data_IF_155562929532
#
_entry.id   IF_155562929532
#
_cell.length_a   1.000
_cell.length_b   1.000
_cell.length_c   1.000
_cell.angle_alpha   90.00
_cell.angle_beta   90.00
_cell.angle_gamma   90.00
#
_symmetry.space_group_name_H-M   'P 1'
#
loop_
_entity.id
_entity.type
_entity.pdbx_description
1 polymer ?
#
# COMPACT_ATOMS: atom_id res chain seq x y z
N UNK A 1 -14.78 3.74 -14.46
CA UNK A 1 -13.97 5.08 -13.80
C UNK A 1 -14.54 6.63 -14.68
N UNK A 2 -13.98 6.69 -15.87
CA UNK A 2 -14.25 7.91 -16.63
C UNK A 2 -15.88 8.54 -16.45
N UNK A 3 -16.70 7.67 -16.39
CA UNK A 3 -18.27 7.86 -15.70
C UNK A 3 -18.66 8.65 -14.41
N UNK A 4 -17.67 8.05 -13.62
CA UNK A 4 -17.29 8.37 -12.04
C UNK A 4 -16.86 10.17 -12.28
N UNK A 5 -15.96 10.36 -12.41
CA UNK A 5 -14.83 11.51 -12.89
C UNK A 5 -15.55 12.55 -13.82
N UNK A 6 -15.97 12.19 -14.79
CA UNK A 6 -16.90 13.31 -15.89
C UNK A 6 -18.23 13.76 -14.96
N UNK A 7 -18.61 13.50 -14.15
CA UNK A 7 -19.91 14.17 -13.30
C UNK A 7 -19.55 14.31 -11.85
N UNK A 8 -18.08 14.29 -11.13
CA UNK A 8 -17.68 14.86 -10.47
C UNK A 8 -17.65 16.58 -10.07
N UNK A 9 -17.77 17.54 -11.02
CA UNK A 9 -17.84 18.61 -11.11
C UNK A 9 -19.01 19.09 -10.79
N UNK A 10 -19.91 18.36 -10.95
CA UNK A 10 -21.38 18.35 -10.47
C UNK A 10 -21.67 18.32 -9.34
N UNK A 11 -20.77 17.40 -8.37
CA UNK A 11 -21.38 16.91 -6.85
C UNK A 11 -20.13 17.56 -5.83
N UNK A 12 -18.77 17.94 -6.23
CA UNK A 12 -18.36 18.46 -5.17
C UNK A 12 -18.08 19.35 -4.48
N UNK A 13 -18.99 19.77 -4.82
CA UNK A 13 -19.59 21.41 -4.24
C UNK A 13 -20.23 21.17 -2.97
N UNK A 14 -21.64 20.48 -3.44
CA UNK A 14 -22.17 19.95 -2.33
C UNK A 14 -21.71 18.96 -1.55
N UNK A 15 -21.24 18.05 -1.69
CA UNK A 15 -19.87 17.13 -0.85
C UNK A 15 -18.77 17.88 0.00
N UNK A 16 -18.48 19.00 -0.45
CA UNK A 16 -17.81 20.10 0.71
C UNK A 16 -18.24 21.15 1.05
N UNK A 17 -19.64 21.43 0.71
CA UNK A 17 -20.52 22.25 2.11
C UNK A 17 -20.89 20.83 2.98
N UNK A 18 -21.38 20.22 2.59
CA UNK A 18 -21.39 18.89 4.07
C UNK A 18 -20.77 18.49 4.76
N UNK A 19 -18.96 18.61 4.36
CA UNK A 19 -17.69 18.37 5.15
C UNK A 19 -17.87 20.16 5.69
N UNK A 20 -17.93 20.80 5.02
CA UNK A 20 -17.76 22.24 5.88
C UNK A 20 -18.88 22.64 7.37
N UNK A 21 -19.82 22.37 7.22
CA UNK A 21 -20.99 22.53 7.80
C UNK A 21 -21.35 21.61 8.71
N UNK A 22 -20.58 19.86 9.12
CA UNK A 22 -20.60 19.26 9.32
C UNK A 22 -22.48 18.56 9.12
N UNK A 23 -22.75 18.74 8.23
CA UNK A 23 -24.24 18.03 8.15
C UNK A 23 -24.30 17.22 6.85
N UNK A 24 -24.83 15.86 7.36
CA UNK A 24 -25.26 15.34 6.26
C UNK A 24 -25.68 15.51 4.64
N UNK A 25 -24.64 14.72 3.72
CA UNK A 25 -24.89 15.41 2.51
C UNK A 25 -26.68 15.01 2.05
N UNK A 26 -26.67 15.81 1.17
CA UNK A 26 -28.21 15.59 0.52
C UNK A 26 -28.08 14.62 -0.16
N UNK A 27 -29.71 14.00 0.20
CA UNK A 27 -29.92 12.91 -0.18
C UNK A 27 -29.79 12.38 -1.66
N UNK A 28 -30.02 13.32 -2.23
CA UNK A 28 -30.05 12.91 -3.97
C UNK A 28 -28.37 12.88 -4.33
N UNK A 29 -27.36 14.08 -3.52
CA UNK A 29 -26.14 14.03 -3.93
C UNK A 29 -25.63 12.79 -3.44
N UNK A 30 -25.97 11.93 -2.50
CA UNK A 30 -25.43 10.97 -1.50
C UNK A 30 -25.71 9.52 -2.41
N UNK A 31 -27.14 9.66 -2.70
CA UNK A 31 -27.49 8.66 -3.54
C UNK A 31 -26.70 8.44 -5.11
N UNK A 32 -26.44 9.60 -5.85
CA UNK A 32 -26.38 9.74 -7.12
C UNK A 32 -24.47 9.16 -6.48
N UNK A 33 -23.95 9.48 -5.82
CA UNK A 33 -21.94 9.13 -5.25
C UNK A 33 -22.39 7.35 -5.00
N UNK A 34 -23.48 7.00 -4.22
CA UNK A 34 -23.39 5.66 -4.00
C UNK A 34 -23.84 4.87 -4.86
N UNK A 35 -24.63 5.00 -6.11
CA UNK A 35 -24.91 4.10 -7.18
C UNK A 35 -23.91 4.08 -8.02
N UNK A 36 -22.96 5.30 -8.18
CA UNK A 36 -21.75 5.15 -8.98
C UNK A 36 -20.37 4.34 -8.43
N UNK A 37 -20.44 4.98 -7.12
CA UNK A 37 -19.57 3.41 -6.31
C UNK A 37 -19.54 2.33 -6.70
N UNK A 38 -21.41 2.04 -6.77
CA UNK A 38 -21.55 0.66 -6.42
C UNK A 38 -21.38 -0.40 -7.82
N UNK A 39 -21.44 0.85 -8.93
CA UNK A 39 -21.32 0.32 -10.29
C UNK A 39 -20.18 -0.06 -10.69
N UNK A 40 -18.79 0.60 -9.78
CA UNK A 40 -17.26 0.45 -9.45
C UNK A 40 -17.70 -0.73 -9.38
N UNK A 41 -18.04 -1.45 -7.94
CA UNK A 41 -18.22 -2.66 -7.21
C UNK A 41 -19.07 -2.80 -6.05
N UNK A 42 -19.91 -3.70 -6.43
CA UNK A 42 -20.63 -3.68 -5.33
C UNK A 42 -20.17 -3.71 -3.76
N UNK A 43 -19.19 -4.08 -3.49
CA UNK A 43 -18.07 -4.55 -2.16
C UNK A 43 -17.47 -2.94 -2.05
N UNK A 44 -17.26 -1.72 -2.46
CA UNK A 44 -17.24 -1.10 -2.07
C UNK A 44 -18.43 0.36 -1.89
N UNK A 45 -17.98 0.73 0.07
CA UNK A 45 -18.80 1.86 0.24
C UNK A 45 -17.79 3.13 0.27
N UNK A 46 -17.74 4.13 0.64
CA UNK A 46 -18.04 5.42 0.86
C UNK A 46 -17.57 6.36 1.86
N UNK A 47 -16.83 7.11 2.38
CA UNK A 47 -17.22 8.27 3.37
C UNK A 47 -16.19 9.52 2.74
N UNK A 48 -17.24 10.25 3.30
CA UNK A 48 -16.46 11.79 3.66
C UNK A 48 -15.55 11.94 5.10
N UNK A 49 -14.45 13.05 4.47
CA UNK A 49 -13.70 13.47 5.54
C UNK A 49 -12.76 14.95 5.45
N UNK A 50 -13.04 15.71 6.39
CA UNK A 50 -11.43 16.73 6.46
C UNK A 50 -11.31 15.84 6.28
N UNK A 51 -9.85 16.27 4.90
CA UNK A 51 -8.75 16.20 4.53
C UNK A 51 -7.78 15.46 5.89
N UNK A 52 -7.25 14.64 6.13
CA UNK A 52 -6.15 14.71 6.90
C UNK A 52 -5.27 15.31 6.78
N UNK A 53 -4.64 16.18 7.35
CA UNK A 53 -2.92 17.08 7.38
C UNK A 53 -1.98 16.14 6.44
N UNK A 54 -1.42 16.81 5.36
CA UNK A 54 -0.78 15.58 4.54
C UNK A 54 0.87 15.30 5.38
N UNK A 55 0.70 14.18 5.58
CA UNK A 55 1.95 13.01 6.22
C UNK A 55 3.33 13.28 5.18
N UNK A 56 2.79 14.44 4.27
CA UNK A 56 4.27 14.54 3.75
C UNK A 56 4.91 14.55 4.96
N UNK A 57 6.41 13.99 4.40
CA UNK A 57 7.60 14.00 5.95
C UNK A 57 8.13 15.55 5.52
N UNK A 58 7.81 15.89 6.65
CA UNK A 58 8.07 17.77 6.80
C UNK A 58 9.79 17.44 6.41
N UNK A 59 9.89 19.03 5.25
CA UNK A 59 10.91 18.61 4.54
C UNK A 59 12.33 18.60 5.25
N UNK A 60 12.42 18.63 6.40
CA UNK A 60 13.92 18.53 7.97
C UNK A 60 14.63 17.11 7.42
N UNK A 61 13.79 16.26 6.75
CA UNK A 61 14.42 14.69 6.85
C UNK A 61 15.94 14.91 5.32
N UNK A 62 15.48 16.16 4.74
CA UNK A 62 16.69 16.36 3.64
C UNK A 62 17.76 17.11 4.22
N UNK A 63 18.13 17.64 4.79
CA UNK A 63 18.83 18.31 6.08
C UNK A 63 20.31 18.20 5.74
N UNK A 64 20.78 16.71 6.33
CA UNK A 64 21.29 16.08 5.75
C UNK A 64 22.06 15.78 4.73
N UNK A 65 21.61 15.81 3.48
CA UNK A 65 22.34 15.53 2.25
C UNK A 65 22.07 17.06 1.34
N UNK A 66 21.47 18.11 1.60
CA UNK A 66 21.38 18.85 0.93
C UNK A 66 23.25 19.99 0.85
N UNK A 67 23.06 20.37 -0.59
CA UNK A 67 24.30 21.27 -0.77
C UNK A 67 24.38 22.54 -0.16
N UNK A 68 25.36 23.08 0.23
CA UNK A 68 25.75 24.65 0.66
C UNK A 68 24.89 25.37 -0.51
N UNK A 69 24.78 24.97 -1.67
CA UNK A 69 24.14 25.96 -2.54
C UNK A 69 22.70 25.85 -2.31
N UNK A 70 21.89 24.93 -1.93
CA UNK A 70 20.65 24.53 -1.72
C UNK A 70 19.97 25.58 -0.75
N UNK A 71 21.17 25.42 0.48
CA UNK A 71 20.62 26.03 1.68
C UNK A 71 20.72 27.87 1.18
N UNK A 72 21.65 28.44 0.48
CA UNK A 72 22.24 29.34 0.15
C UNK A 72 20.69 30.31 -0.41
N UNK A 73 20.28 29.50 -1.41
CA UNK A 73 19.33 29.84 -2.23
C UNK A 73 17.82 29.64 -1.31
N UNK A 74 18.17 28.73 -0.54
CA UNK A 74 16.59 29.06 0.60
C UNK A 74 16.79 29.72 1.53
N UNK A 75 17.49 30.21 1.93
CA UNK A 75 17.84 31.38 2.76
C UNK A 75 17.89 32.70 2.16
N UNK A 76 18.31 32.61 0.73
CA UNK A 76 17.99 34.04 0.15
C UNK A 76 16.16 34.45 -0.05
N UNK A 77 15.89 33.19 -0.56
CA UNK A 77 14.19 33.06 -1.08
C UNK A 77 13.43 33.57 0.50
N UNK A 78 14.15 33.00 1.86
CA UNK A 78 13.28 33.44 2.47
C UNK A 78 13.83 34.98 3.39
N UNK A 79 14.60 35.17 3.14
CA UNK A 79 15.28 36.86 3.21
C UNK A 79 14.27 38.08 2.65
N UNK A 80 13.87 37.01 1.32
CA UNK A 80 13.27 37.72 0.05
C UNK A 80 11.59 38.24 0.29
N UNK A 81 11.14 36.84 1.20
CA UNK A 81 9.87 37.05 1.11
C UNK A 81 8.84 37.44 2.56
N UNK A 82 8.09 38.87 1.94
CA UNK A 82 7.07 39.48 3.00
C UNK A 82 6.05 38.56 3.64
N UNK A 83 5.69 37.46 3.18
CA UNK A 83 4.62 36.81 3.55
C UNK A 83 4.93 35.36 2.76
N UNK A 84 4.57 33.97 3.53
CA UNK A 84 4.56 32.62 3.70
C UNK A 84 4.04 32.13 2.13
N UNK A 85 3.00 32.80 1.52
CA UNK A 85 2.49 32.88 0.16
C UNK A 85 3.04 33.53 -0.89
N UNK A 86 4.00 34.19 -0.91
CA UNK A 86 4.61 34.35 -1.96
C UNK A 86 5.96 33.81 -2.70
N UNK A 87 6.34 33.04 -1.27
CA UNK A 87 7.23 31.22 -1.48
C UNK A 87 6.67 30.49 -3.20
N UNK A 88 5.34 30.50 -3.40
CA UNK A 88 4.62 29.37 -4.26
C UNK A 88 4.65 27.77 -3.82
N UNK A 89 4.63 27.83 -2.40
CA UNK A 89 4.05 26.52 -1.28
C UNK A 89 2.74 26.73 -1.08
N UNK A 90 2.23 28.30 -1.65
CA UNK A 90 0.73 27.99 -1.18
C UNK A 90 -0.40 27.44 -2.44
N UNK A 91 -0.09 26.12 -2.62
CA UNK A 91 -1.36 25.33 -3.18
C UNK A 91 -2.16 25.50 -1.91
N UNK A 92 -3.54 25.70 -1.95
CA UNK A 92 -4.97 25.61 -1.39
C UNK A 92 -4.37 24.14 -0.84
N UNK A 93 -4.08 23.64 0.40
CA UNK A 93 -4.09 22.22 0.41
C UNK A 93 -5.68 21.83 0.84
N UNK A 94 -5.78 20.41 0.46
CA UNK A 94 -6.97 19.99 0.31
C UNK A 94 -7.86 19.67 1.87
N UNK A 95 -8.70 20.58 1.69
CA UNK A 95 -10.00 20.60 3.01
C UNK A 95 -10.71 19.28 3.30
N UNK A 96 -10.98 18.90 1.92
CA UNK A 96 -11.93 17.30 1.83
C UNK A 96 -10.88 16.57 1.20
N UNK A 97 -11.97 15.15 1.59
CA UNK A 97 -11.28 14.07 1.53
C UNK A 97 -12.33 12.98 0.88
N UNK A 98 -12.57 12.49 -0.16
CA UNK A 98 -13.19 11.52 -0.45
C UNK A 98 -12.96 9.79 -0.37
N UNK A 99 -13.10 9.36 0.51
CA UNK A 99 -11.88 8.02 0.66
C UNK A 99 -13.36 6.79 0.62
N UNK A 100 -12.61 5.59 -0.35
CA UNK A 100 -13.43 4.69 -0.52
C UNK A 100 -12.80 3.50 0.09
N UNK A 101 -13.43 2.16 0.55
CA UNK A 101 -13.16 1.41 1.22
C UNK A 101 -13.62 0.09 0.72
N UNK A 102 -12.86 -0.99 0.41
CA UNK A 102 -12.75 -2.62 0.30
C UNK A 102 -12.59 -3.10 1.20
N UNK A 103 -12.43 -2.67 2.40
CA UNK A 103 -11.98 -3.39 3.53
C UNK A 103 -11.29 -4.89 3.03
N UNK A 104 -11.36 -5.83 2.78
CA UNK A 104 -10.43 -7.61 2.81
C UNK A 104 -10.80 -7.79 1.90
N UNK A 105 -11.96 -7.43 0.84
CA UNK A 105 -11.73 -7.25 -0.63
C UNK A 105 -11.04 -7.25 -1.76
N UNK A 106 -10.08 -8.16 -2.11
CA UNK A 106 -8.85 -7.38 -3.01
C UNK A 106 -9.79 -6.98 -4.24
N UNK A 107 -10.51 -7.24 -5.25
CA UNK A 107 -11.17 -7.13 -6.01
C UNK A 107 -11.53 -5.75 -6.23
N UNK A 108 -12.24 -5.71 -5.20
CA UNK A 108 -12.69 -4.29 -4.89
C UNK A 108 -11.74 -3.33 -4.14
N UNK A 109 -10.43 -3.12 -3.89
CA UNK A 109 -9.26 -2.79 -3.38
C UNK A 109 -8.37 -2.13 -5.06
N UNK A 110 -8.62 -3.23 -5.74
CA UNK A 110 -7.62 -3.13 -7.35
C UNK A 110 -8.54 -2.05 -7.69
N UNK A 111 -9.90 -2.08 -7.69
CA UNK A 111 -10.98 -1.36 -8.20
C UNK A 111 -10.75 0.11 -7.76
N UNK A 112 -10.67 0.35 -5.97
CA UNK A 112 -10.78 1.50 -5.21
C UNK A 112 -9.50 2.31 -5.82
N UNK A 113 -8.31 1.61 -6.17
CA UNK A 113 -6.87 2.27 -6.76
C UNK A 113 -7.04 2.65 -8.11
N UNK A 114 -7.57 2.07 -9.22
CA UNK A 114 -7.62 2.51 -10.70
C UNK A 114 -7.87 3.25 -10.49
N UNK A 115 -9.63 3.65 -9.58
CA UNK A 115 -10.48 5.36 -9.17
C UNK A 115 -9.55 6.23 -9.02
N UNK A 116 -8.63 6.08 -7.62
CA UNK A 116 -8.07 6.95 -7.18
C UNK A 116 -6.59 7.68 -8.12
N UNK A 117 -5.98 6.61 -8.94
CA UNK A 117 -5.27 6.78 -10.06
C UNK A 117 -6.01 7.57 -11.33
N UNK A 118 -7.21 7.39 -11.05
CA UNK A 118 -8.09 7.90 -12.74
C UNK A 118 -8.60 9.55 -11.92
N UNK A 119 -8.02 10.09 -10.60
CA UNK A 119 -8.86 11.21 -10.20
C UNK A 119 -8.18 12.39 -11.30
N UNK A 120 -9.17 13.39 -11.12
CA UNK A 120 -8.58 14.49 -11.80
C UNK A 120 -8.07 15.17 -11.05
N UNK A 121 -6.93 16.30 -11.27
CA UNK A 121 -6.54 16.96 -10.39
C UNK A 121 -7.47 18.44 -9.76
N UNK A 122 -7.58 17.91 -8.55
CA UNK A 122 -8.81 18.82 -7.75
C UNK A 122 -7.93 19.49 -6.72
N UNK A 123 -7.48 21.02 -6.07
CA UNK A 123 -6.53 20.89 -5.24
C UNK A 123 -7.17 21.23 -4.06
N UNK A 124 -9.11 21.09 -4.15
CA UNK A 124 -9.38 21.42 -2.97
C UNK A 124 -10.00 19.86 -1.67
N UNK A 125 -9.64 18.85 -2.92
CA UNK A 125 -9.93 17.54 -2.69
C UNK A 125 -8.87 16.10 -2.67
N UNK A 126 -8.54 15.94 -1.46
CA UNK A 126 -7.49 14.16 -1.71
C UNK A 126 -8.79 13.24 -1.91
N UNK A 127 -8.39 12.18 -2.47
CA UNK A 127 -8.47 10.71 -3.09
C UNK A 127 -7.89 9.69 -2.05
N UNK A 128 -8.70 9.03 -1.52
CA UNK A 128 -8.33 7.79 -0.95
C UNK A 128 -8.64 6.40 -1.85
N UNK A 129 -7.94 5.32 -1.45
CA UNK A 129 -8.27 3.65 -2.57
C UNK A 129 -8.67 2.78 -0.87
N UNK A 130 -8.49 3.59 -0.04
CA UNK A 130 -8.59 2.99 1.26
C UNK A 130 -8.89 3.99 2.38
N UNK A 131 -9.03 3.56 3.48
CA UNK A 131 -9.08 4.59 4.69
C UNK A 131 -7.74 4.63 5.38
N UNK A 132 -7.37 6.01 5.21
CA UNK A 132 -5.89 6.43 6.21
C UNK A 132 -6.03 6.16 7.38
N UNK A 133 -5.20 6.06 8.40
CA UNK A 133 -4.60 5.81 9.57
C UNK A 133 -5.12 7.44 10.26
N UNK A 134 -6.02 7.77 11.40
CA UNK A 134 -6.44 8.60 11.55
C UNK A 134 -6.17 8.37 13.39
N UNK A 135 -5.03 8.90 14.16
CA UNK A 135 -4.71 8.06 15.14
C UNK A 135 -5.19 9.57 16.06
N UNK A 136 -5.56 10.95 15.36
CA UNK A 136 -5.84 11.78 16.26
C UNK A 136 -7.63 11.57 16.83
N UNK A 137 -7.96 10.59 15.93
CA UNK A 137 -9.56 10.56 16.73
C UNK A 137 -9.25 9.69 17.63
N UNK A 138 -8.52 8.27 18.00
CA UNK A 138 -8.39 8.08 18.81
C UNK A 138 -8.52 8.89 20.71
N UNK A 139 -8.33 10.18 20.48
CA UNK A 139 -8.00 10.94 21.66
C UNK A 139 -9.40 11.41 21.83
N UNK A 140 -10.26 11.30 20.98
CA UNK A 140 -11.93 11.94 20.99
C UNK A 140 -12.80 10.90 21.10
N UNK A 141 -14.16 11.60 21.98
CA UNK A 141 -14.81 10.54 22.03
C UNK A 141 -15.81 9.61 20.72
N UNK A 142 -15.90 8.38 21.26
CA UNK A 142 -16.68 7.81 19.83
C UNK A 142 -18.53 7.57 19.90
N UNK A 143 -19.13 8.22 19.20
CA UNK A 143 -20.68 7.37 19.51
C UNK A 143 -20.72 6.32 18.78
N UNK A 144 -21.14 5.31 19.52
CA UNK A 144 -21.27 3.84 18.85
C UNK A 144 -22.90 3.38 19.42
N UNK A 145 -23.56 3.02 18.13
CA UNK A 145 -25.16 2.80 18.85
C UNK A 145 -25.33 3.13 19.94
N UNK A 146 -25.56 4.69 19.82
CA UNK A 146 -25.96 5.65 21.43
C UNK A 146 -25.31 5.81 22.51
N UNK A 147 -23.85 5.11 22.54
CA UNK A 147 -22.89 5.31 23.23
C UNK A 147 -21.75 5.75 23.21
N UNK A 148 -21.96 6.93 24.12
CA UNK A 148 -20.08 7.99 23.66
C UNK A 148 -19.13 7.00 24.61
N UNK A 149 -18.32 6.78 24.19
CA UNK A 149 -17.09 5.74 24.54
C UNK A 149 -15.58 6.92 24.44
N UNK A 150 -14.78 7.46 25.53
CA UNK A 150 -13.63 7.81 25.44
C UNK A 150 -12.54 7.27 25.25
N UNK A 151 -12.47 7.44 23.73
CA UNK A 151 -11.25 6.58 23.44
C UNK A 151 -9.22 6.56 23.95
N UNK A 152 -9.36 7.52 25.01
CA UNK A 152 -8.22 7.90 25.48
C UNK A 152 -8.02 6.70 26.59
N UNK A 153 -9.51 6.49 27.30
CA UNK A 153 -9.05 5.01 28.34
C UNK A 153 -8.95 3.44 27.72
N UNK A 154 -8.80 3.44 26.22
CA UNK A 154 -8.47 2.07 25.59
C UNK A 154 -7.04 1.48 25.90
N UNK A 155 -7.30 0.67 26.02
CA UNK A 155 -5.83 -0.32 26.04
C UNK A 155 -5.25 -1.21 25.19
N UNK A 156 -4.38 -1.81 24.53
CA UNK A 156 -4.38 -2.54 23.15
C UNK A 156 -3.52 -4.05 23.70
N UNK A 157 -3.59 -4.29 23.49
CA UNK A 157 -2.90 -5.72 23.87
C UNK A 157 -2.41 -6.79 22.15
N UNK A 158 -1.08 -6.71 21.87
CA UNK A 158 -0.51 -7.44 20.23
C UNK A 158 0.09 -9.00 20.68
N UNK A 159 -0.31 -9.75 20.03
CA UNK A 159 0.28 -10.91 20.02
C UNK A 159 0.14 -11.52 18.71
N UNK A 160 1.77 -11.81 18.26
CA UNK A 160 2.17 -12.38 16.73
C UNK A 160 1.43 -14.26 16.73
N UNK A 161 0.91 -14.16 15.64
CA UNK A 161 0.74 -15.73 14.96
C UNK A 161 1.65 -15.81 14.27
N UNK A 162 2.71 -16.40 14.42
CA UNK A 162 3.70 -16.58 13.98
C UNK A 162 3.37 -17.77 12.48
N UNK A 163 2.41 -19.10 12.75
CA UNK A 163 1.96 -19.63 11.93
C UNK A 163 0.80 -18.59 10.88
N UNK A 164 0.23 -18.04 10.88
CA UNK A 164 -0.53 -17.33 9.81
C UNK A 164 0.11 -15.89 9.29
N UNK A 165 1.68 -15.78 9.84
CA UNK A 165 2.21 -14.59 9.86
C UNK A 165 1.30 -13.00 10.13
N UNK A 166 0.22 -13.02 11.11
CA UNK A 166 -0.51 -11.96 11.04
C UNK A 166 -0.22 -11.42 12.82
N UNK A 167 -1.11 -10.57 13.16
CA UNK A 167 -1.18 -10.19 14.46
C UNK A 167 -2.39 -10.01 14.64
N UNK A 168 -2.27 -10.71 16.23
CA UNK A 168 -3.99 -11.11 16.56
C UNK A 168 -3.72 -9.28 17.79
N UNK A 169 -5.11 -8.59 17.65
CA UNK A 169 -5.32 -7.50 18.65
C UNK A 169 -6.03 -7.92 19.41
N UNK A 170 -5.72 -7.65 20.65
CA UNK A 170 -6.93 -7.24 21.70
C UNK A 170 -7.09 -6.15 22.42
N UNK A 171 -8.19 -5.60 22.36
CA UNK A 171 -8.67 -4.05 22.61
C UNK A 171 -9.60 -4.18 24.17
N UNK A 172 -9.34 -3.00 25.10
CA UNK A 172 -9.93 -3.52 26.38
C UNK A 172 -10.41 -1.69 26.20
N UNK A 173 -11.57 -1.63 26.77
CA UNK A 173 -12.44 -0.39 27.58
C UNK A 173 -12.86 -0.51 28.53
N UNK A 174 -13.01 -0.05 29.65
CA UNK A 174 -13.71 0.03 30.67
C UNK A 174 -15.28 -0.17 30.60
N UNK A 175 -16.02 0.94 29.88
CA UNK A 175 -17.05 0.94 29.72
C UNK A 175 -17.77 -0.48 28.33
N UNK A 176 -16.83 -1.81 28.51
CA UNK A 176 -17.28 -2.53 27.01
C UNK A 176 -18.11 -3.45 28.43
N UNK A 177 -18.36 -3.65 29.75
CA UNK A 177 -19.16 -4.58 30.13
C UNK A 177 -20.68 -3.59 30.02
N UNK A 178 -20.46 -2.65 29.68
CA UNK A 178 -21.72 -2.01 29.49
C UNK A 178 -22.19 -2.20 28.06
N UNK A 179 -21.49 -2.38 26.97
CA UNK A 179 -22.00 -2.55 25.66
C UNK A 179 -22.79 -4.13 25.38
N UNK A 180 -23.28 -4.27 24.88
CA UNK A 180 -23.45 -5.50 23.89
C UNK A 180 -22.09 -6.20 23.44
N UNK A 181 -22.30 -7.61 23.08
CA UNK A 181 -20.76 -8.20 22.27
C UNK A 181 -20.60 -7.60 20.90
N UNK A 182 -21.86 -7.12 19.99
CA UNK A 182 -21.81 -6.87 18.85
C UNK A 182 -21.01 -5.55 18.72
N UNK A 183 -21.51 -4.41 19.74
CA UNK A 183 -20.93 -3.28 19.93
C UNK A 183 -19.64 -3.19 20.21
N UNK A 184 -19.03 -4.33 21.33
CA UNK A 184 -17.65 -4.41 21.99
C UNK A 184 -17.06 -4.70 20.72
N UNK A 185 -17.02 -5.33 19.73
CA UNK A 185 -16.69 -5.94 18.71
C UNK A 185 -16.49 -5.01 17.55
N UNK A 186 -17.47 -4.04 17.21
CA UNK A 186 -17.18 -3.42 16.70
C UNK A 186 -16.41 -2.07 16.99
N UNK A 187 -16.81 -1.74 18.00
CA UNK A 187 -15.57 -0.42 19.13
C UNK A 187 -14.16 -1.26 18.78
N UNK A 188 -13.63 -2.53 18.99
CA UNK A 188 -12.42 -2.83 18.86
C UNK A 188 -11.91 -3.13 17.75
N UNK A 189 -12.84 -3.16 16.15
CA UNK A 189 -12.23 -3.18 14.93
C UNK A 189 -11.93 -1.72 14.77
N UNK A 190 -12.61 -0.82 15.18
CA UNK A 190 -12.87 0.23 15.14
C UNK A 190 -11.40 1.39 15.49
N UNK A 191 -11.15 0.55 16.95
CA UNK A 191 -10.05 1.56 16.90
C UNK A 191 -8.67 1.02 16.44
N UNK A 192 -8.63 -0.50 16.17
CA UNK A 192 -7.61 -0.56 15.46
C UNK A 192 -7.25 -0.73 14.19
N UNK A 193 -8.62 -0.30 13.08
CA UNK A 193 -8.74 0.52 12.10
C UNK A 193 -8.47 2.22 12.48
N UNK A 194 -9.20 2.88 13.41
CA UNK A 194 -7.80 4.16 13.45
C UNK A 194 -6.64 4.23 13.30
N UNK A 195 -6.13 3.49 13.82
CA UNK A 195 -4.62 3.61 14.26
C UNK A 195 -4.06 3.56 13.49
N UNK A 196 -4.24 1.95 12.97
CA UNK A 196 -3.50 1.54 11.57
C UNK A 196 -3.68 1.95 9.74
N UNK A 197 -5.28 2.18 9.60
CA UNK A 197 -5.67 2.28 8.77
C UNK A 197 -5.82 0.89 8.03
N UNK A 198 -6.62 1.23 6.29
CA UNK A 198 -7.74 0.03 6.30
C UNK A 198 -6.48 -0.81 5.46
N UNK A 199 -4.88 -0.33 4.97
CA UNK A 199 -4.35 -1.34 4.22
C UNK A 199 -4.00 -2.00 5.60
N UNK A 200 -3.22 -1.29 6.29
CA UNK A 200 -2.33 -2.48 7.77
C UNK A 200 -3.00 -2.79 8.34
N UNK A 201 -4.50 -2.48 8.65
CA UNK A 201 -4.90 -3.48 9.44
C UNK A 201 -5.59 -4.91 8.00
N UNK A 202 -5.65 -4.93 6.99
CA UNK A 202 -5.98 -6.04 5.82
C UNK A 202 -4.92 -6.58 6.07
N UNK A 203 -3.27 -5.70 5.76
CA UNK A 203 -2.20 -6.70 5.71
C UNK A 203 -1.85 -7.70 6.60
N UNK A 204 -1.56 -6.98 8.03
CA UNK A 204 -1.34 -7.34 9.01
C UNK A 204 -2.11 -8.12 10.21
N UNK A 205 -3.49 -7.32 10.79
CA UNK A 205 -4.16 -7.81 11.42
C UNK A 205 -5.00 -9.33 11.10
N UNK A 206 -4.79 -10.62 11.47
CA UNK A 206 -5.69 -11.73 11.95
C UNK A 206 -6.84 -12.04 12.36
N UNK A 207 -6.85 -11.07 13.92
CA UNK A 207 -8.18 -11.00 14.86
C UNK A 207 -7.80 -9.95 15.18
N UNK A 208 -9.19 -9.45 15.29
CA UNK A 208 -9.55 -8.58 16.71
C UNK A 208 -10.41 -9.09 17.72
N UNK A 209 -10.46 -8.95 18.78
CA UNK A 209 -11.07 -8.65 20.08
C UNK A 209 -11.22 -8.35 21.00
N UNK A 210 -12.25 -8.12 21.20
CA UNK A 210 -12.70 -7.42 22.88
C UNK A 210 -12.01 -8.02 24.40
N UNK A 211 -11.22 -7.56 24.56
CA UNK A 211 -10.93 -7.61 26.29
C UNK A 211 -12.07 -7.56 27.65
N UNK A 212 -12.55 -8.64 27.90
CA UNK A 212 -13.00 -8.27 29.64
C UNK A 212 -12.21 -7.65 30.52
N UNK A 213 -10.90 -7.74 30.36
CA UNK A 213 -10.02 -7.74 31.30
C UNK A 213 -8.63 -6.73 31.12
N UNK A 214 -8.46 -5.58 31.50
CA UNK A 214 -7.16 -4.56 31.16
C UNK A 214 -5.89 -5.96 31.20
N UNK A 215 -5.37 -5.71 29.66
CA UNK A 215 -4.31 -6.51 29.69
C UNK A 215 -3.18 -6.38 30.28
N UNK A 216 -2.12 -7.76 30.29
CA UNK A 216 -0.90 -7.13 31.71
C UNK A 216 -0.17 -6.05 31.25
N UNK A 217 0.60 -6.16 30.23
CA UNK A 217 1.57 -5.04 29.45
C UNK A 217 0.59 -4.38 28.60
N UNK A 218 -0.50 -3.08 28.99
CA UNK A 218 -1.07 -2.50 27.67
C UNK A 218 -0.29 -1.37 27.25
N UNK A 219 -0.90 -1.40 25.91
CA UNK A 219 -0.25 -0.29 25.04
C UNK A 219 -1.64 1.05 24.94
N UNK A 220 -1.13 2.15 24.81
CA UNK A 220 -1.96 2.69 24.01
C UNK A 220 -2.12 2.62 22.38
N UNK A 221 -3.87 2.55 21.94
CA UNK A 221 -3.42 2.65 20.32
C UNK A 221 -3.21 3.33 19.85
N UNK A 222 -2.47 4.54 19.97
CA UNK A 222 -1.77 5.45 19.13
C UNK A 222 -0.50 4.82 18.91
N UNK A 223 0.03 3.78 19.70
CA UNK A 223 1.38 2.73 19.38
C UNK A 223 0.88 2.12 18.58
N UNK A 224 0.25 1.62 18.52
CA UNK A 224 -0.09 0.51 17.18
C UNK A 224 0.95 0.74 16.06
N UNK A 225 0.59 1.83 14.99
CA UNK A 225 1.11 1.91 14.14
C UNK A 225 2.95 1.06 14.10
N UNK A 226 3.87 1.82 15.03
CA UNK A 226 5.11 1.75 15.58
C UNK A 226 5.02 -0.14 15.84
N UNK A 227 4.74 -0.02 16.76
CA UNK A 227 4.55 -1.87 17.38
C UNK A 227 4.28 -2.76 16.02
N UNK A 228 2.91 -2.24 15.35
CA UNK A 228 3.22 -3.04 13.91
C UNK A 228 4.17 -3.05 12.58
N UNK A 229 4.54 -2.54 13.04
CA UNK A 229 5.78 -1.71 11.96
C UNK A 229 7.35 -2.86 12.09
N UNK A 230 7.10 -2.43 13.79
CA UNK A 230 8.44 -3.50 14.01
C UNK A 230 7.85 -5.15 14.25
N UNK A 231 6.57 -5.42 14.53
CA UNK A 231 6.80 -6.84 14.50
C UNK A 231 6.69 -7.34 13.49
N UNK A 232 5.73 -6.68 11.91
CA UNK A 232 6.42 -6.84 10.65
C UNK A 232 7.65 -7.22 9.85
N UNK A 233 8.39 -6.25 10.68
CA UNK A 233 10.15 -6.22 10.43
C UNK A 233 10.42 -7.96 10.64
N UNK A 234 9.92 -8.40 11.86
CA UNK A 234 9.93 -9.69 12.63
C UNK A 234 9.36 -10.89 12.09
N UNK A 235 8.28 -10.50 11.38
CA UNK A 235 7.50 -11.26 10.28
C UNK A 235 8.51 -11.44 8.57
N UNK A 236 8.79 -10.72 8.60
CA UNK A 236 9.66 -10.31 7.20
C UNK A 236 9.67 -8.59 6.73
N UNK A 237 10.36 -7.80 6.16
CA UNK A 237 10.44 -6.74 6.35
C UNK A 237 10.42 -6.42 4.98
N UNK A 238 8.99 -7.26 3.97
CA UNK A 238 9.15 -6.67 2.89
C UNK A 238 10.20 -6.57 2.09
N UNK A 239 11.60 -7.50 2.23
CA UNK A 239 12.62 -7.82 1.41
C UNK A 239 12.38 -8.79 -0.03
N UNK A 240 13.78 -9.02 0.01
CA UNK A 240 14.34 -9.81 -0.95
C UNK A 240 14.70 -11.00 0.17
N UNK A 241 14.11 -12.85 -0.04
CA UNK A 241 14.89 -13.67 0.50
C UNK A 241 15.48 -14.17 -1.10
N UNK A 242 16.87 -14.75 -0.52
CA UNK A 242 17.23 -15.79 -1.67
C UNK A 242 17.24 -17.26 -1.49
N UNK A 243 16.89 -18.19 -2.19
CA UNK A 243 16.70 -19.52 -1.98
C UNK A 243 17.66 -20.25 -2.62
N UNK A 244 18.20 -21.18 -2.63
CA UNK A 244 19.00 -21.70 -3.16
C UNK A 244 19.16 -23.39 -3.47
N UNK A 245 19.11 -24.00 -4.35
CA UNK A 245 18.84 -25.44 -4.46
C UNK A 245 19.81 -26.14 -5.65
N UNK A 246 19.29 -27.26 -5.85
CA UNK A 246 19.94 -27.98 -6.83
C UNK A 246 18.93 -28.90 -7.54
N UNK A 247 19.22 -28.52 -8.86
CA UNK A 247 18.23 -29.28 -9.64
C UNK A 247 19.10 -30.21 -10.48
N UNK A 248 18.47 -31.78 -10.49
CA UNK A 248 19.07 -32.95 -10.98
C UNK A 248 19.59 -32.93 -12.87
N UNK A 249 20.98 -32.49 -13.58
CA UNK A 249 21.25 -32.21 -15.15
C UNK A 249 20.56 -30.86 -15.18
N UNK A 250 20.14 -29.51 -14.36
CA UNK A 250 19.98 -28.47 -14.54
C UNK A 250 21.40 -26.92 -13.84
N UNK A 251 21.83 -27.96 -12.31
CA UNK A 251 23.04 -26.98 -11.86
C UNK A 251 22.49 -26.70 -10.58
N UNK A 252 23.05 -25.31 -10.31
CA UNK A 252 22.30 -24.63 -8.98
C UNK A 252 21.43 -23.90 -9.59
N UNK A 253 20.28 -23.66 -8.85
CA UNK A 253 18.89 -22.46 -8.89
C UNK A 253 19.11 -21.98 -7.61
N UNK A 254 18.98 -20.82 -8.01
CA UNK A 254 18.66 -19.26 -7.07
C UNK A 254 17.58 -18.83 -7.80
N UNK A 255 16.65 -18.97 -6.60
CA UNK A 255 14.83 -17.91 -6.55
C UNK A 255 14.95 -16.29 -5.47
N UNK A 256 15.14 -15.38 -5.68
CA UNK A 256 14.98 -14.38 -5.24
C UNK A 256 13.89 -13.90 -5.04
N UNK A 257 13.31 -13.79 -3.95
CA UNK A 257 11.82 -13.28 -3.92
C UNK A 257 11.69 -11.89 -3.58
N UNK A 258 10.61 -11.44 -3.81
CA UNK A 258 10.06 -10.05 -2.44
C UNK A 258 9.41 -11.30 -1.41
N UNK A 259 9.57 -10.64 -0.37
CA UNK A 259 8.88 -11.67 0.81
C UNK A 259 8.52 -10.42 2.39
N UNK A 260 7.28 -10.39 2.49
CA UNK A 260 6.54 -11.11 2.77
C UNK A 260 5.60 -10.07 1.02
N UNK A 261 4.85 -10.49 0.44
CA UNK A 261 4.38 -10.41 -0.57
C UNK A 261 3.01 -9.89 -0.26
N UNK A 262 2.63 -8.97 -0.07
CA UNK A 262 0.97 -8.31 0.30
C UNK A 262 0.36 -7.81 -0.80
N UNK A 263 -0.88 -7.71 -1.58
CA UNK A 263 -1.95 -7.54 -2.00
C UNK A 263 -1.43 -5.94 -1.85
N UNK A 264 -2.19 -5.76 -1.14
CA UNK A 264 -1.99 -4.19 -0.37
C UNK A 264 -0.48 -3.31 -1.13
N UNK A 265 0.53 -3.70 -1.01
CA UNK A 265 1.50 -3.32 -1.36
C UNK A 265 1.60 -2.85 -2.92
N UNK A 266 1.00 -3.39 -3.88
CA UNK A 266 0.81 -3.44 -5.65
C UNK A 266 -0.51 -3.89 -5.51
N UNK A 267 -1.52 -3.08 -5.47
CA UNK A 267 -3.39 -3.31 -5.69
C UNK A 267 -3.52 -2.89 -7.28
N UNK A 268 -2.62 -2.22 -7.60
CA UNK A 268 -3.14 -1.98 -8.91
C UNK A 268 -2.34 -3.12 -10.16
N UNK A 269 -1.79 -3.55 -9.83
CA UNK A 269 -0.86 -4.49 -10.66
C UNK A 269 -0.86 -6.34 -10.85
N UNK A 270 -1.65 -6.15 -11.74
CA UNK A 270 -2.62 -7.37 -12.52
C UNK A 270 -1.80 -7.96 -13.67
N UNK A 271 -0.91 -7.18 -14.36
CA UNK A 271 -0.36 -7.42 -15.65
C UNK A 271 0.59 -8.43 -15.61
N UNK A 272 0.77 -9.72 -15.59
CA UNK A 272 1.88 -10.60 -15.15
C UNK A 272 3.19 -10.31 -16.71
N UNK A 273 4.22 -9.95 -16.25
CA UNK A 273 5.26 -10.33 -17.38
C UNK A 273 6.09 -10.95 -17.05
N UNK A 274 6.45 -12.08 -17.60
CA UNK A 274 7.40 -12.90 -17.97
C UNK A 274 9.00 -12.48 -18.77
N UNK A 275 9.71 -12.34 -18.31
CA UNK A 275 11.07 -11.96 -19.11
C UNK A 275 11.78 -13.10 -19.15
N UNK A 276 12.51 -13.75 -19.85
CA UNK A 276 13.84 -14.60 -19.76
C UNK A 276 14.82 -14.53 -20.82
N UNK A 277 16.05 -14.08 -20.15
CA UNK A 277 17.30 -14.03 -21.00
C UNK A 277 18.24 -15.20 -20.63
N UNK A 278 19.18 -14.97 -21.46
CA UNK A 278 20.34 -16.28 -21.59
C UNK A 278 21.49 -15.27 -21.00
N UNK A 279 22.59 -16.18 -20.17
CA UNK A 279 24.10 -15.09 -19.97
C UNK A 279 24.78 -16.23 -20.38
N UNK A 280 26.17 -14.98 -21.06
CA UNK A 280 27.01 -16.35 -21.56
C UNK A 280 28.43 -16.29 -20.84
N UNK A 281 28.76 -15.68 -19.90
CA UNK A 281 29.78 -15.98 -18.57
C UNK A 281 29.13 -16.38 -17.75
N UNK A 282 29.64 -17.53 -17.22
CA UNK A 282 29.04 -18.07 -16.04
C UNK A 282 30.15 -19.13 -15.45
N UNK A 283 29.63 -19.44 -14.52
CA UNK A 283 30.59 -20.31 -13.44
C UNK A 283 30.62 -21.80 -13.23
N UNK A 284 31.31 -22.61 -12.75
CA UNK A 284 31.01 -24.11 -12.78
C UNK A 284 29.69 -24.52 -12.41
N UNK A 285 29.21 -23.68 -11.55
CA UNK A 285 27.35 -23.87 -11.59
C UNK A 285 26.27 -23.69 -12.24
N UNK A 286 27.04 -23.05 -12.99
CA UNK A 286 26.17 -22.43 -14.52
C UNK A 286 25.40 -21.26 -14.20
N UNK A 287 26.18 -20.18 -12.73
CA UNK A 287 25.18 -19.44 -12.13
C UNK A 287 26.18 -18.33 -13.29
N UNK A 288 25.76 -16.70 -13.33
CA UNK A 288 26.26 -15.52 -13.73
C UNK A 288 27.49 -15.39 -13.23
N UNK A 289 28.37 -15.43 -14.12
CA UNK A 289 30.09 -14.72 -13.91
C UNK A 289 30.20 -13.61 -14.11
N UNK A 290 31.01 -12.07 -13.88
CA UNK A 290 31.32 -11.55 -14.71
C UNK A 290 31.74 -11.64 -16.56
N UNK A 291 31.78 -10.61 -17.37
CA UNK A 291 30.78 -9.68 -17.36
C UNK A 291 29.43 -9.49 -17.13
N UNK A 292 28.47 -10.47 -17.37
CA UNK A 292 27.49 -11.09 -17.39
C UNK A 292 26.60 -10.59 -16.20
N UNK A 293 27.47 -10.99 -14.98
CA UNK A 293 26.65 -10.59 -13.83
C UNK A 293 26.34 -9.03 -13.66
N UNK A 294 27.47 -7.98 -14.17
CA UNK A 294 27.26 -7.09 -13.81
C UNK A 294 25.98 -6.31 -15.47
N UNK A 295 26.06 -6.88 -16.47
CA UNK A 295 25.34 -7.11 -17.46
C UNK A 295 23.96 -7.30 -16.83
N UNK A 296 23.66 -7.93 -16.22
CA UNK A 296 22.41 -8.79 -15.75
C UNK A 296 21.83 -7.70 -14.70
N UNK A 297 22.44 -7.02 -13.80
CA UNK A 297 21.89 -5.94 -12.70
C UNK A 297 21.76 -4.71 -13.70
N UNK A 298 22.87 -4.03 -14.45
CA UNK A 298 22.39 -3.03 -15.14
C UNK A 298 20.53 -3.32 -16.09
N UNK A 299 20.84 -4.61 -16.95
CA UNK A 299 19.24 -4.64 -17.26
C UNK A 299 18.62 -4.79 -16.71
N UNK A 300 18.12 -4.68 -15.04
CA UNK A 300 17.28 -5.10 -14.10
C UNK A 300 17.19 -3.72 -13.37
N UNK A 301 17.90 -2.97 -13.14
CA UNK A 301 17.93 -1.68 -12.65
C UNK A 301 17.06 -0.82 -14.13
N UNK A 302 17.27 -1.02 -15.34
CA UNK A 302 16.90 -0.14 -16.51
C UNK A 302 15.07 -0.89 -16.51
N UNK A 303 14.95 -1.80 -16.49
CA UNK A 303 13.39 -2.60 -16.12
C UNK A 303 12.98 -2.22 -15.04
N UNK A 304 13.58 -2.01 -14.42
CA UNK A 304 12.63 -1.60 -12.61
C UNK A 304 12.48 0.26 -12.98
N UNK A 305 13.36 0.78 -13.72
CA UNK A 305 12.93 2.41 -14.11
C UNK A 305 12.06 2.49 -14.86
N UNK A 306 12.23 1.30 -15.81
CA UNK A 306 10.62 1.98 -16.85
C UNK A 306 9.35 1.94 -15.93
N UNK A 307 9.26 0.43 -15.24
CA UNK A 307 8.59 0.24 -14.42
C UNK A 307 7.87 1.27 -14.05
N UNK A 308 8.77 1.94 -12.93
CA UNK A 308 8.53 2.92 -12.26
C UNK A 308 7.53 2.46 -10.91
N UNK A 309 6.76 3.81 -10.55
CA UNK A 309 5.32 3.41 -9.80
C UNK A 309 4.11 2.66 -10.60
N UNK A 310 4.44 2.19 -11.95
CA UNK A 310 3.42 1.45 -12.85
C UNK A 310 4.07 -0.44 -12.89
N UNK A 311 4.74 -0.61 -12.14
CA UNK A 311 4.98 -1.91 -12.03
C UNK A 311 6.43 -2.40 -11.13
N UNK A 312 6.40 -3.35 -10.51
CA UNK A 312 7.70 -4.11 -9.61
C UNK A 312 7.70 -5.62 -10.01
N UNK A 313 9.47 -5.52 -9.91
CA UNK A 313 10.00 -7.35 -9.61
C UNK A 313 9.20 -7.85 -8.54
N UNK A 314 8.54 -8.86 -8.80
CA UNK A 314 8.41 -9.84 -7.36
C UNK A 314 9.08 -11.14 -7.39
N UNK A 315 9.72 -11.53 -8.52
CA UNK A 315 10.56 -12.60 -8.22
C UNK A 315 11.94 -12.80 -9.44
N UNK A 316 12.57 -13.14 -9.30
CA UNK A 316 13.80 -13.44 -10.57
C UNK A 316 14.48 -14.67 -9.92
N UNK A 317 14.57 -15.90 -10.79
CA UNK A 317 15.00 -16.68 -10.88
C UNK A 317 16.45 -17.00 -11.79
N UNK A 318 17.54 -17.94 -11.30
CA UNK A 318 18.62 -18.09 -12.00
C UNK A 318 18.82 -19.63 -12.07
N UNK A 319 18.90 -20.11 -13.65
CA UNK A 319 18.45 -21.57 -13.61
C UNK A 319 19.78 -21.58 -15.20
N UNK A 320 20.97 -22.99 -15.05
CA UNK A 320 21.37 -23.37 -16.27
C UNK A 320 21.56 -22.40 -17.01
N UNK A 321 22.27 -21.22 -17.00
CA UNK A 321 22.61 -20.17 -18.53
C UNK A 321 21.39 -19.42 -18.77
N UNK A 322 20.06 -18.85 -17.90
CA UNK A 322 19.34 -18.39 -18.13
C UNK A 322 19.14 -17.78 -16.72
N UNK A 323 18.30 -16.43 -16.84
CA UNK A 323 17.59 -15.82 -15.97
C UNK A 323 16.49 -15.68 -16.76
N UNK A 324 15.30 -15.92 -15.40
CA UNK A 324 14.18 -15.65 -15.42
C UNK A 324 13.94 -14.78 -14.33
N UNK A 325 12.73 -13.26 -15.01
CA UNK A 325 12.14 -12.25 -14.35
C UNK A 325 10.90 -12.31 -14.53
N UNK A 326 10.04 -12.07 -13.13
CA UNK A 326 8.60 -12.11 -13.27
C UNK A 326 8.00 -10.52 -12.88
N UNK A 327 7.82 -9.67 -13.13
CA UNK A 327 7.15 -8.54 -13.01
C UNK A 327 5.74 -8.53 -12.83
N UNK A 328 5.48 -7.25 -12.32
CA UNK A 328 3.95 -7.51 -12.27
C UNK A 328 3.52 -6.04 -12.69
N UNK A 329 3.01 -5.35 -13.64
CA UNK A 329 2.61 -4.42 -14.20
C UNK A 329 1.33 -3.86 -14.25
N UNK A 330 0.55 -2.23 -13.89
CA UNK A 330 -0.61 -1.58 -14.21
C UNK A 330 -0.76 -1.95 -15.68
N UNK A 331 -2.08 -2.69 -15.90
CA UNK A 331 -1.85 -2.52 -17.43
C UNK A 331 -3.05 -1.42 -17.86
N UNK A 332 -2.90 -0.66 -17.19
CA UNK A 332 -4.31 0.75 -17.04
C UNK A 332 -3.13 1.93 -17.55
N UNK A 333 -1.93 1.67 -16.79
CA UNK A 333 -0.68 3.04 -16.88
C UNK A 333 0.11 2.95 -18.67
N UNK A 334 -0.55 1.89 -19.83
CA UNK A 334 0.37 2.16 -20.74
C UNK A 334 2.02 1.49 -20.76
N UNK A 335 2.82 1.33 -19.57
CA UNK A 335 3.90 1.02 -19.75
C UNK A 335 4.65 -0.03 -20.81
N UNK A 336 3.55 -1.35 -21.04
CA UNK A 336 3.88 -2.38 -20.84
C UNK A 336 4.49 -2.58 -22.53
N UNK A 337 4.31 -1.55 -24.09
CA UNK A 337 5.15 -1.31 -24.23
C UNK A 337 6.47 -0.54 -24.59
N UNK A 338 6.50 0.33 -23.86
CA UNK A 338 8.32 0.51 -23.50
C UNK A 338 8.71 -0.38 -22.88
N UNK A 339 7.94 -0.72 -21.47
CA UNK A 339 8.77 -2.08 -20.99
C UNK A 339 9.12 -3.27 -21.84
N UNK A 340 8.22 -4.00 -22.78
CA UNK A 340 8.88 -4.68 -23.95
C UNK A 340 9.77 -4.42 -24.57
N UNK A 341 10.02 -3.21 -25.21
CA UNK A 341 10.61 -2.71 -26.08
C UNK A 341 12.01 -2.71 -25.43
N UNK A 342 12.04 -1.98 -23.99
CA UNK A 342 13.50 -2.47 -23.54
C UNK A 342 13.74 -3.70 -22.92
N UNK A 343 12.97 -4.35 -22.77
CA UNK A 343 12.94 -6.39 -22.37
C UNK A 343 13.95 -6.70 -23.39
N UNK A 344 14.12 -6.15 -25.17
CA UNK A 344 14.01 -6.84 -26.20
C UNK A 344 15.73 -5.93 -26.39
N UNK A 345 16.30 -5.36 -25.61
CA UNK A 345 17.61 -4.52 -25.80
C UNK A 345 18.72 -5.13 -25.24
N UNK A 346 18.60 -6.84 -24.74
CA UNK A 346 19.17 -7.41 -23.86
C UNK A 346 20.06 -8.22 -25.38
N UNK A 347 21.69 -7.91 -25.15
CA UNK A 347 22.46 -8.40 -26.19
C UNK A 347 23.21 -9.88 -26.34
N UNK A 348 23.20 -10.33 -24.80
CA UNK A 348 24.14 -11.93 -24.62
C UNK A 348 23.20 -13.17 -25.75
N UNK A 349 21.49 -12.63 -25.70
CA UNK A 349 21.00 -13.89 -26.16
C UNK A 349 19.51 -13.27 -26.59
N UNK A 350 18.71 -14.26 -27.13
CA UNK A 350 17.46 -14.15 -27.42
C UNK A 350 16.57 -13.84 -26.28
N UNK A 351 16.03 -12.63 -25.87
CA UNK A 351 14.87 -12.60 -25.40
C UNK A 351 13.41 -13.02 -25.51
N UNK A 352 12.87 -13.81 -23.85
CA UNK A 352 11.75 -14.05 -24.30
C UNK A 352 10.91 -13.08 -23.60
N UNK A 353 9.95 -12.75 -24.16
CA UNK A 353 8.96 -11.58 -23.50
C UNK A 353 7.32 -12.24 -23.68
N UNK A 354 7.08 -12.90 -22.43
CA UNK A 354 5.01 -12.62 -22.27
C UNK A 354 4.56 -11.91 -21.46
N UNK A 355 3.50 -11.67 -21.67
CA UNK A 355 2.20 -10.85 -20.68
C UNK A 355 1.09 -11.61 -20.51
N UNK A 356 0.74 -12.26 -19.64
CA UNK A 356 -1.01 -12.20 -19.15
C UNK A 356 -1.83 -11.56 -18.14
N UNK A 357 -3.23 -11.61 -18.31
CA UNK A 357 -3.23 -10.61 -17.13
C UNK A 357 -3.58 -11.78 -15.99
N UNK A 358 -3.55 -11.46 -15.08
CA UNK A 358 -3.37 -12.43 -13.37
C UNK A 358 -3.92 -11.49 -12.15
N UNK A 359 -4.95 -11.45 -12.30
CA UNK A 359 -5.13 -10.72 -10.92
C UNK A 359 -5.56 -10.72 -9.67
N UNK A 360 -5.95 -12.35 -9.82
CA UNK A 360 -5.42 -13.03 -8.69
C UNK A 360 -4.02 -13.47 -8.29
N UNK A 361 -2.83 -12.83 -8.41
CA UNK A 361 -1.13 -13.53 -8.69
C UNK A 361 -1.46 -14.72 -8.03
N UNK A 362 -1.83 -15.69 -9.02
CA UNK A 362 -1.48 -16.96 -9.30
C UNK A 362 -0.34 -17.49 -9.11
N UNK A 363 0.36 -16.79 -10.35
CA UNK A 363 1.84 -17.77 -10.88
C UNK A 363 2.71 -16.72 -9.82
N UNK A 364 2.78 -15.82 -9.10
CA UNK A 364 3.75 -15.45 -8.01
C UNK A 364 3.23 -16.24 -6.79
N UNK A 365 2.06 -16.47 -6.68
CA UNK A 365 1.75 -17.56 -5.22
C UNK A 365 1.81 -19.23 -5.64
N UNK A 366 2.33 -19.20 -6.81
CA UNK A 366 2.93 -20.73 -7.64
C UNK A 366 4.46 -20.51 -6.64
N UNK A 367 4.73 -19.64 -7.26
CA UNK A 367 6.34 -19.41 -7.16
C UNK A 367 6.65 -19.29 -5.86
N UNK A 368 6.02 -18.91 -4.83
CA UNK A 368 6.39 -18.45 -3.43
C UNK A 368 5.83 -19.69 -2.28
N UNK A 369 5.27 -20.56 -3.00
CA UNK A 369 4.96 -22.17 -2.17
C UNK A 369 6.15 -22.52 -1.44
N UNK A 370 7.11 -23.01 -2.22
CA UNK A 370 8.30 -23.55 -1.53
C UNK A 370 8.71 -22.79 -0.43
N UNK A 371 8.48 -21.48 -0.80
CA UNK A 371 9.57 -20.49 0.26
C UNK A 371 8.38 -20.47 1.75
N UNK A 372 7.28 -20.35 1.42
CA UNK A 372 6.27 -20.41 2.84
C UNK A 372 6.77 -21.70 3.29
N UNK A 373 6.46 -22.80 2.82
CA UNK A 373 6.93 -24.00 3.35
C UNK A 373 8.32 -24.20 4.67
N UNK A 374 9.68 -23.70 3.57
CA UNK A 374 10.78 -23.57 3.97
C UNK A 374 10.86 -22.01 5.15
N UNK A 375 10.14 -20.98 5.16
CA UNK A 375 9.86 -20.44 6.54
C UNK A 375 9.11 -20.20 7.65
N UNK A 376 8.53 -21.49 7.32
CA UNK A 376 7.91 -21.98 8.97
C UNK A 376 6.38 -21.60 8.60
N UNK A 377 5.49 -21.49 7.54
CA UNK A 377 4.57 -20.47 6.72
C UNK A 377 3.94 -21.70 6.56
#
# INVERSE_FOLDING_TARGET
>A
MDEFWSHWPDVRADLAASIADGTPVSEETAQFVTERVRRLSPALTWELSEAPPSEEPSGFDGLDTASEQSLQDMLESLGSADSIDDLGIGGTAPTCALILSAGSDDEARIVAERWKRAAPDDPGWRFFAARPADPAQLSKPLTWDGHELDLSHVSVSLRVNQQLATIEAGVYHPDFMFLPDDARQGVAERVVLLALGEDDYVRWIGSVAPLAEKPLDPLPPTSLPTVVHQLSGALGSGGWVTLQGRIPLRGSVQISVRHPLHRRDFPAFTLYVHVSVGYTSTDQDKQPADPSAAALEEYTATLRDIAADNGALFAHQTAGGQRRYHFYLDPDSGVLPAFEQAARTWSESKVQVSSTLDPQWDTINQILKPIRRQLGG
#
